data_IF_923548667097
#
_entry.id   IF_923548667097
#
_cell.length_a   1.000
_cell.length_b   1.000
_cell.length_c   1.000
_cell.angle_alpha   90.00
_cell.angle_beta   90.00
_cell.angle_gamma   90.00
#
_symmetry.space_group_name_H-M   'P 1'
#
loop_
_entity.id
_entity.type
_entity.pdbx_description
1 polymer ?
#
# COMPACT_ATOMS: atom_id res chain seq x y z
N UNK A 1 -14.40 -2.27 4.31
CA UNK A 1 -13.35 -1.38 5.34
C UNK A 1 -13.47 -0.01 4.95
N UNK A 2 -14.02 1.00 5.23
CA UNK A 2 -13.29 2.30 5.25
C UNK A 2 -12.34 3.04 5.77
N UNK A 3 -11.50 3.69 5.27
CA UNK A 3 -10.47 4.34 5.63
C UNK A 3 -11.15 5.59 6.05
N UNK A 4 -10.93 5.71 7.35
CA UNK A 4 -11.46 7.46 8.18
C UNK A 4 -10.59 8.11 9.00
N UNK A 5 -10.03 8.92 8.35
CA UNK A 5 -9.36 9.89 9.31
C UNK A 5 -9.83 11.41 10.12
N UNK A 6 -10.62 10.89 11.43
CA UNK A 6 -10.95 12.46 12.14
C UNK A 6 -10.19 13.39 12.32
N UNK A 7 -10.36 14.75 12.00
CA UNK A 7 -9.74 15.85 12.04
C UNK A 7 -9.27 15.62 14.20
N UNK A 8 -8.59 16.26 14.77
CA UNK A 8 -8.60 16.70 15.49
C UNK A 8 -8.51 18.75 15.99
N UNK A 9 -9.23 18.74 17.63
CA UNK A 9 -9.47 20.09 17.36
C UNK A 9 -8.09 20.86 17.43
N UNK A 10 -7.88 22.18 16.65
CA UNK A 10 -6.93 22.62 16.20
C UNK A 10 -5.75 22.09 15.37
N UNK A 11 -6.27 20.67 15.05
CA UNK A 11 -5.36 20.84 13.55
C UNK A 11 -5.21 21.14 12.45
N UNK A 12 -3.96 21.60 12.06
CA UNK A 12 -4.35 22.28 10.35
C UNK A 12 -4.40 20.82 9.50
N UNK A 13 -5.12 21.40 8.78
CA UNK A 13 -5.78 20.74 7.20
C UNK A 13 -4.89 20.08 6.27
N UNK A 14 -3.43 20.16 6.65
CA UNK A 14 -2.26 19.68 5.69
C UNK A 14 -1.97 18.35 6.29
N UNK A 15 -2.05 18.47 7.91
CA UNK A 15 -1.18 17.47 8.38
C UNK A 15 -2.89 16.27 8.59
N UNK A 16 -3.67 16.68 8.39
CA UNK A 16 -4.88 15.75 8.55
C UNK A 16 -4.48 15.24 7.34
N UNK A 17 -4.37 15.79 6.35
CA UNK A 17 -4.44 15.17 4.44
C UNK A 17 -2.99 14.33 5.02
N UNK A 18 -2.40 15.10 5.30
CA UNK A 18 -0.70 13.91 5.41
C UNK A 18 -1.12 12.67 5.88
N UNK A 19 -1.98 12.31 7.06
CA UNK A 19 -2.61 11.09 7.59
C UNK A 19 -3.07 10.32 6.85
N UNK A 20 -4.32 10.79 6.05
CA UNK A 20 -5.15 10.31 5.38
C UNK A 20 -4.52 9.58 4.38
N UNK A 21 -3.12 10.43 3.56
CA UNK A 21 -2.47 9.66 2.67
C UNK A 21 -2.10 8.55 2.80
N UNK A 22 -0.92 8.73 3.92
CA UNK A 22 -0.15 7.59 4.87
C UNK A 22 -1.14 6.56 5.13
N UNK A 23 -2.31 6.59 5.39
CA UNK A 23 -3.42 5.45 5.75
C UNK A 23 -3.64 5.23 4.21
N UNK A 24 -3.93 5.79 3.78
CA UNK A 24 -4.41 4.94 2.27
C UNK A 24 -3.18 4.32 1.75
N UNK A 25 -2.25 4.52 1.92
CA UNK A 25 -1.20 3.82 1.60
C UNK A 25 -0.69 2.93 2.42
N UNK A 26 -1.10 2.71 3.38
CA UNK A 26 -0.99 1.37 4.60
C UNK A 26 -2.11 0.36 4.04
N UNK A 27 -3.12 0.67 3.87
CA UNK A 27 -4.14 0.26 3.45
C UNK A 27 -4.12 -0.59 1.88
N UNK A 28 -2.96 -0.06 1.03
CA UNK A 28 -3.31 -0.78 -0.36
C UNK A 28 -3.96 -0.65 -0.89
N UNK A 29 -5.20 0.80 -0.69
CA UNK A 29 -6.30 1.10 -1.51
C UNK A 29 -6.35 1.28 -3.06
N UNK A 30 -4.83 2.27 -3.76
CA UNK A 30 -4.70 2.25 -4.55
C UNK A 30 -4.37 1.52 -5.92
N UNK A 31 -3.47 0.45 -5.24
CA UNK A 31 -2.91 -0.93 -5.76
C UNK A 31 -4.82 -1.37 -5.91
N UNK A 32 -5.08 -1.90 -5.08
CA UNK A 32 -6.96 -2.37 -4.63
C UNK A 32 -7.06 -2.34 -6.01
N UNK A 33 -7.78 -0.39 -6.25
CA UNK A 33 -8.00 -0.07 -7.23
C UNK A 33 -7.40 -0.37 -8.62
N UNK A 34 -6.14 -0.33 -8.75
CA UNK A 34 -5.79 -0.95 -10.32
C UNK A 34 -5.61 -2.33 -10.49
N UNK A 35 -5.49 -3.42 -9.60
CA UNK A 35 -6.04 -4.47 -9.64
C UNK A 35 -6.89 -5.18 -9.86
N UNK A 36 -8.25 -4.17 -9.99
CA UNK A 36 -9.79 -4.47 -9.99
C UNK A 36 -10.47 -3.54 -11.25
N UNK A 37 -9.32 -2.68 -11.87
CA UNK A 37 -10.06 -1.97 -12.96
C UNK A 37 -9.92 -2.70 -14.16
N UNK A 38 -9.76 -3.72 -14.26
CA UNK A 38 -9.89 -5.21 -15.45
C UNK A 38 -10.17 -6.25 -14.58
N UNK A 39 -10.66 -6.95 -15.74
CA UNK A 39 -10.75 -8.26 -15.20
C UNK A 39 -9.24 -8.80 -15.97
N UNK A 40 -8.55 -10.06 -14.71
CA UNK A 40 -7.65 -10.58 -14.88
C UNK A 40 -7.76 -11.85 -14.88
N UNK A 41 -7.16 -12.95 -15.83
CA UNK A 41 -7.42 -14.10 -15.29
C UNK A 41 -6.75 -14.74 -14.25
N UNK A 42 -7.60 -16.00 -13.24
CA UNK A 42 -6.84 -15.88 -11.86
C UNK A 42 -5.34 -16.35 -12.48
N UNK A 43 -4.83 -17.01 -13.17
CA UNK A 43 -3.54 -17.31 -13.90
C UNK A 43 -2.24 -16.50 -13.50
N UNK A 44 -2.97 -15.04 -14.08
CA UNK A 44 -2.27 -13.86 -14.17
C UNK A 44 -2.05 -13.12 -13.05
N UNK A 45 -3.39 -13.19 -11.57
CA UNK A 45 -3.66 -12.66 -10.74
C UNK A 45 -2.85 -13.81 -9.86
N UNK A 46 -2.14 -15.12 -9.85
CA UNK A 46 -1.32 -15.56 -9.12
C UNK A 46 -0.13 -14.84 -9.16
N UNK A 47 0.16 -14.96 -10.75
CA UNK A 47 1.51 -14.82 -10.96
C UNK A 47 1.99 -13.56 -10.43
N UNK A 48 1.04 -12.40 -10.48
CA UNK A 48 1.31 -10.93 -10.02
C UNK A 48 1.66 -10.89 -8.41
N UNK A 49 0.94 -11.94 -8.00
CA UNK A 49 0.65 -12.01 -6.44
C UNK A 49 2.40 -12.35 -6.29
N UNK A 50 2.99 -13.36 -6.71
CA UNK A 50 4.25 -13.93 -6.64
C UNK A 50 4.80 -13.03 -6.99
N UNK A 51 4.80 -12.31 -7.56
CA UNK A 51 5.81 -11.50 -8.39
C UNK A 51 6.31 -10.49 -7.16
N UNK A 52 5.12 -9.69 -6.58
CA UNK A 52 5.26 -8.51 -5.47
C UNK A 52 5.64 -9.55 -4.55
N UNK A 53 5.60 -10.64 -3.87
CA UNK A 53 6.10 -11.09 -2.63
C UNK A 53 7.22 -11.08 -2.67
N UNK A 54 7.79 -11.83 -4.21
CA UNK A 54 9.49 -11.95 -4.38
C UNK A 54 9.72 -10.53 -4.35
N UNK A 55 9.65 -9.73 -4.57
CA UNK A 55 9.93 -7.53 -4.94
C UNK A 55 10.40 -7.64 -3.37
N UNK A 56 9.23 -7.99 -2.70
CA UNK A 56 8.97 -7.51 -1.23
C UNK A 56 10.11 -8.14 -0.58
N UNK A 57 10.40 -9.09 -0.40
CA UNK A 57 11.43 -10.12 0.16
C UNK A 57 12.85 -9.86 -0.29
N UNK A 58 13.06 -9.61 -1.48
CA UNK A 58 14.35 -9.13 -2.02
C UNK A 58 14.15 -7.61 -1.97
N UNK A 59 13.67 -6.69 -1.37
CA UNK A 59 13.84 -5.30 -0.92
C UNK A 59 13.98 -5.31 0.90
N UNK A 60 13.73 -6.59 1.79
CA UNK A 60 13.83 -6.74 2.69
C UNK A 60 15.64 -7.13 2.75
N UNK A 61 15.88 -8.37 2.36
CA UNK A 61 16.93 -8.84 2.01
C UNK A 61 17.95 -7.66 1.77
N UNK A 62 17.74 -6.87 0.59
CA UNK A 62 18.74 -5.84 0.76
C UNK A 62 19.01 -4.91 1.99
N UNK A 63 18.20 -4.37 2.80
CA UNK A 63 18.21 -3.65 4.02
C UNK A 63 18.42 -4.26 4.68
N UNK A 64 18.59 -5.79 5.30
CA UNK A 64 19.77 -6.23 5.96
C UNK A 64 21.11 -6.70 5.88
N UNK A 65 20.84 -6.56 4.41
CA UNK A 65 22.60 -6.33 4.48
C UNK A 65 23.12 -5.36 4.10
N UNK A 66 22.32 -4.33 4.29
CA UNK A 66 23.10 -3.02 4.22
C UNK A 66 23.07 -2.38 5.71
N UNK A 67 22.83 -3.21 6.68
CA UNK A 67 22.54 -3.33 8.24
C UNK A 67 23.56 -3.79 8.96
N UNK A 68 23.85 -5.05 8.93
CA UNK A 68 25.08 -5.50 9.13
C UNK A 68 26.15 -5.48 8.24
#
# INVERSE_FOLDING_TARGET
MATIVKAKKDENTDSVIRRFKKRILIDDVLNLVKRKEFYLKPALQRKEAKKELEKKLNRERRLQRRMG
#
